data_IF_847199578527
#
_entry.id   IF_847199578527
#
_cell.length_a   1.000
_cell.length_b   1.000
_cell.length_c   1.000
_cell.angle_alpha   90.00
_cell.angle_beta   90.00
_cell.angle_gamma   90.00
#
_symmetry.space_group_name_H-M   'P 1'
#
loop_
_entity.id
_entity.type
_entity.pdbx_description
1 polymer ?
#
# COMPACT_ATOMS: atom_id res chain seq x y z
N UNK A 1 -7.29 -4.23 10.75
CA UNK A 1 -6.43 -5.19 10.78
C UNK A 1 -5.01 -4.85 10.28
N UNK A 2 -4.50 -5.02 11.06
CA UNK A 2 -2.91 -4.85 11.15
C UNK A 2 -1.89 -5.10 9.68
N UNK A 3 -1.33 -4.04 9.11
CA UNK A 3 -0.12 -4.12 8.20
C UNK A 3 0.40 -5.20 8.59
N UNK A 4 1.26 -5.67 7.56
CA UNK A 4 2.20 -6.97 8.09
C UNK A 4 3.08 -6.13 8.34
N UNK A 5 4.39 -5.76 9.53
CA UNK A 5 5.38 -5.77 9.70
C UNK A 5 5.80 -5.26 8.38
N UNK A 6 6.75 -6.32 7.76
CA UNK A 6 7.09 -6.24 6.34
C UNK A 6 6.28 -5.01 5.22
N UNK A 7 5.27 -4.93 5.41
CA UNK A 7 4.88 -3.95 4.46
C UNK A 7 4.99 -2.90 4.92
N UNK A 8 4.95 -2.44 6.58
CA UNK A 8 5.47 -1.22 7.26
C UNK A 8 6.72 -0.90 6.75
N UNK A 9 7.83 -1.95 7.24
CA UNK A 9 9.26 -1.33 6.93
C UNK A 9 9.74 -1.35 5.53
N UNK A 10 8.99 -1.47 3.82
CA UNK A 10 8.91 -1.39 3.04
C UNK A 10 8.19 -0.02 2.83
N UNK A 11 7.05 0.47 3.13
CA UNK A 11 6.77 1.88 3.59
C UNK A 11 8.22 2.56 3.71
N UNK A 12 8.46 2.91 4.58
CA UNK A 12 9.19 3.19 5.85
C UNK A 12 10.49 3.70 4.78
N UNK A 13 11.13 2.28 4.60
CA UNK A 13 12.28 2.47 2.99
C UNK A 13 11.79 3.57 2.20
N UNK A 14 10.97 3.26 1.55
CA UNK A 14 9.84 4.27 0.32
C UNK A 14 9.72 5.89 0.69
N UNK A 15 9.87 5.82 1.89
CA UNK A 15 9.56 6.98 2.43
C UNK A 15 11.09 8.04 2.75
N UNK A 16 11.61 7.13 3.56
CA UNK A 16 12.78 7.53 3.73
C UNK A 16 14.18 6.98 4.23
N UNK A 17 13.53 6.48 2.20
CA UNK A 17 15.31 5.72 2.00
C UNK A 17 16.67 6.43 1.67
N UNK A 18 16.00 7.93 1.85
CA UNK A 18 17.44 9.29 1.56
C UNK A 18 17.98 9.20 3.00
N UNK A 19 17.57 8.81 4.07
CA UNK A 19 17.97 8.41 5.21
C UNK A 19 18.44 7.26 5.47
N UNK A 20 17.32 6.11 5.04
CA UNK A 20 18.12 4.36 5.43
C UNK A 20 19.02 4.12 4.62
N UNK A 21 19.04 4.57 3.28
CA UNK A 21 20.12 3.98 2.19
C UNK A 21 18.79 2.53 1.71
N UNK A 22 17.72 2.62 2.01
CA UNK A 22 17.14 1.13 1.84
C UNK A 22 17.16 0.13 2.69
N UNK A 23 18.06 0.50 3.61
CA UNK A 23 18.35 -0.87 5.21
C UNK A 23 17.07 -0.88 5.70
N UNK A 24 16.71 -1.90 5.80
CA UNK A 24 15.21 -2.50 6.58
C UNK A 24 15.93 -2.39 8.29
N UNK A 25 16.91 -2.54 8.80
CA UNK A 25 17.48 -2.11 9.72
C UNK A 25 17.30 -0.66 10.20
N UNK A 26 17.89 0.07 9.33
CA UNK A 26 17.44 1.67 10.07
C UNK A 26 16.23 2.12 9.82
N UNK A 27 15.02 1.13 8.44
CA UNK A 27 14.00 1.21 8.49
C UNK A 27 12.87 1.27 9.64
N UNK A 28 13.13 -0.15 10.51
CA UNK A 28 13.12 -0.75 11.62
C UNK A 28 13.03 0.07 12.43
N UNK A 29 14.60 0.90 12.67
CA UNK A 29 14.65 1.99 14.01
C UNK A 29 13.37 3.34 13.79
N UNK A 30 12.86 3.16 12.72
CA UNK A 30 12.25 4.94 12.31
C UNK A 30 10.71 4.18 12.75
N UNK A 31 10.48 2.82 12.54
CA UNK A 31 9.07 2.38 12.34
C UNK A 31 8.93 1.81 14.34
N UNK A 32 9.75 1.82 15.32
CA UNK A 32 9.75 1.85 16.60
C UNK A 32 9.92 3.35 17.35
N UNK A 33 10.63 4.07 16.65
CA UNK A 33 10.52 5.23 16.91
C UNK A 33 9.26 6.28 16.80
N UNK A 34 8.10 5.56 15.70
CA UNK A 34 6.81 6.40 15.46
C UNK A 34 6.13 5.46 16.00
N UNK A 35 5.95 3.94 16.01
CA UNK A 35 5.34 3.52 16.96
C UNK A 35 5.52 4.01 18.77
N UNK A 36 6.56 4.49 19.31
CA UNK A 36 6.77 5.19 20.52
C UNK A 36 6.11 6.14 20.94
N UNK A 37 6.22 7.37 19.39
CA UNK A 37 5.37 8.88 19.51
C UNK A 37 4.00 8.53 19.48
N UNK A 38 2.93 7.30 19.41
CA UNK A 38 1.57 6.79 19.17
C UNK A 38 1.19 6.32 20.06
N UNK A 39 -0.40 6.26 20.55
CA UNK A 39 -0.87 6.14 21.60
C UNK A 39 -0.72 4.81 21.13
N UNK A 40 -0.99 3.55 22.55
CA UNK A 40 -0.81 2.18 22.29
C UNK A 40 -1.88 1.41 21.65
N UNK A 41 -1.21 0.55 20.79
CA UNK A 41 -2.28 0.06 19.64
C UNK A 41 -2.88 1.04 18.17
N UNK A 42 -1.82 2.10 17.64
CA UNK A 42 -2.17 2.27 16.50
C UNK A 42 -3.15 2.24 15.35
N UNK A 43 -4.33 3.12 15.47
CA UNK A 43 -4.62 2.23 13.82
C UNK A 43 -4.26 2.61 12.74
N UNK A 44 -4.11 1.65 11.74
CA UNK A 44 -3.00 2.03 10.47
C UNK A 44 -3.37 3.41 9.85
N UNK A 45 -4.65 3.70 9.73
CA UNK A 45 -4.87 5.46 9.69
C UNK A 45 -4.03 5.92 10.27
N UNK A 46 -3.60 6.01 11.27
CA UNK A 46 -3.22 6.56 12.76
C UNK A 46 -2.02 6.40 12.11
N UNK A 47 -1.27 5.53 12.16
CA UNK A 47 -0.03 5.41 12.20
C UNK A 47 0.62 5.50 10.61
N UNK A 48 0.12 5.37 9.58
CA UNK A 48 -0.08 5.88 8.44
C UNK A 48 -0.07 7.47 8.50
N UNK A 49 -1.25 8.04 9.06
CA UNK A 49 -0.58 9.62 9.04
C UNK A 49 0.33 9.84 9.34
N UNK A 50 0.98 9.57 11.03
CA UNK A 50 1.62 9.71 11.32
C UNK A 50 3.20 9.78 10.73
N UNK A 51 3.23 8.64 9.90
CA UNK A 51 4.55 8.43 8.92
C UNK A 51 4.85 9.13 7.56
N UNK A 52 3.13 9.60 7.49
CA UNK A 52 3.50 10.62 6.36
C UNK A 52 3.90 11.99 6.91
N UNK A 53 3.67 12.42 7.78
CA UNK A 53 3.58 13.71 8.91
C UNK A 53 5.28 13.78 9.03
N UNK A 54 5.75 13.12 9.76
CA UNK A 54 6.76 12.43 9.66
C UNK A 54 8.01 12.91 8.76
N UNK A 55 7.78 11.99 7.76
CA UNK A 55 8.35 12.55 6.14
C UNK A 55 8.25 13.97 5.65
N UNK A 56 7.20 14.03 5.84
CA UNK A 56 6.41 16.10 5.21
C UNK A 56 7.61 16.98 6.28
N UNK A 57 8.02 16.16 7.40
CA UNK A 57 8.50 17.79 8.19
C UNK A 57 10.12 17.24 8.12
N UNK A 58 10.47 16.55 7.70
CA UNK A 58 12.08 16.10 7.35
C UNK A 58 12.62 17.15 6.07
N UNK A 59 13.83 17.80 5.96
CA UNK A 59 14.34 18.62 5.26
C UNK A 59 14.57 17.16 3.84
N UNK A 60 13.72 16.98 2.84
CA UNK A 60 14.06 16.18 1.46
C UNK A 60 14.61 16.68 0.87
N UNK A 61 16.21 16.45 0.09
CA UNK A 61 16.32 16.71 -1.00
C UNK A 61 15.29 15.85 -2.27
N UNK A 62 15.24 16.43 -3.12
CA UNK A 62 14.03 15.92 -4.10
C UNK A 62 13.85 14.28 -4.42
N UNK A 63 12.75 13.80 -3.53
CA UNK A 63 13.30 12.25 -3.52
C UNK A 63 12.45 11.53 -5.17
N UNK A 64 13.62 10.72 -5.77
CA UNK A 64 12.59 10.31 -6.68
C UNK A 64 11.52 9.07 -6.78
N UNK A 65 12.07 8.80 -5.38
CA UNK A 65 10.58 7.68 -4.38
C UNK A 65 9.26 8.57 -3.98
N UNK A 66 8.21 7.91 -4.42
CA UNK A 66 6.74 8.12 -4.01
C UNK A 66 6.17 6.99 -3.23
N UNK A 67 5.51 7.26 -2.35
CA UNK A 67 4.42 6.50 -1.67
C UNK A 67 3.00 6.82 -1.92
N UNK A 68 1.94 5.52 -2.13
CA UNK A 68 0.39 5.98 -2.36
C UNK A 68 0.19 4.87 -1.54
N UNK A 69 -1.56 4.82 -0.91
CA UNK A 69 -2.39 3.83 -0.64
C UNK A 69 -3.55 4.06 -1.09
N UNK A 70 -4.21 2.53 -0.95
CA UNK A 70 -5.63 2.62 -1.08
C UNK A 70 -5.95 1.41 -0.60
N UNK A 71 -7.01 1.81 0.19
CA UNK A 71 -7.76 1.07 1.23
C UNK A 71 -8.94 0.90 0.38
N UNK A 72 -9.44 -0.59 0.65
CA UNK A 72 -10.63 -1.06 -0.32
C UNK A 72 -11.70 -0.57 0.16
N UNK A 73 -12.53 -0.95 0.10
CA UNK A 73 -14.01 -0.45 0.65
C UNK A 73 -15.37 -1.05 0.39
N UNK A 74 -16.15 -1.39 1.29
CA UNK A 74 -17.47 -2.06 0.58
C UNK A 74 -18.03 -1.02 -1.01
N UNK A 75 -17.95 -0.54 -1.08
CA UNK A 75 -18.11 0.88 -2.12
C UNK A 75 -17.26 0.40 -3.68
N UNK A 76 -16.50 0.40 -3.30
CA UNK A 76 -15.31 0.11 -4.66
C UNK A 76 -15.58 -1.49 -4.91
N UNK A 77 -16.05 -2.18 -4.23
CA UNK A 77 -16.41 -3.97 -4.78
C UNK A 77 -17.56 -4.06 -4.66
N UNK A 78 -18.72 -3.30 -4.41
CA UNK A 78 -20.11 -3.27 -5.06
C UNK A 78 -20.35 -3.74 -6.59
N UNK A 79 -19.38 -3.22 -7.61
CA UNK A 79 -19.40 -3.78 -8.98
C UNK A 79 -17.91 -5.14 -9.24
N UNK A 80 -17.74 -5.13 -8.25
CA UNK A 80 -16.40 -6.52 -8.65
C UNK A 80 -15.06 -5.68 -8.48
N UNK A 81 -14.15 -6.09 -9.39
CA UNK A 81 -12.91 -5.86 -9.39
C UNK A 81 -13.22 -4.71 -10.53
N UNK A 82 -14.09 -4.30 -11.50
CA UNK A 82 -14.08 -3.00 -11.86
C UNK A 82 -14.27 -2.18 -11.24
N UNK A 83 -14.68 -2.34 -10.21
CA UNK A 83 -15.56 -0.90 -9.10
C UNK A 83 -13.69 -0.19 -8.55
N UNK A 84 -12.79 -1.15 -8.10
CA UNK A 84 -11.28 -1.04 -8.04
C UNK A 84 -10.31 0.03 -8.98
N UNK A 85 -10.64 0.01 -10.35
CA UNK A 85 -10.06 0.36 -11.22
C UNK A 85 -9.86 1.97 -10.76
N UNK A 86 -10.77 2.77 -10.49
CA UNK A 86 -10.57 4.64 -10.96
C UNK A 86 -9.79 4.56 -9.70
N UNK A 87 -10.47 3.91 -8.42
CA UNK A 87 -9.39 4.44 -7.43
C UNK A 87 -7.89 3.96 -7.66
N UNK A 88 -7.94 2.96 -7.76
CA UNK A 88 -6.40 2.32 -8.30
C UNK A 88 -5.62 3.44 -9.34
N UNK A 89 -6.18 3.94 -10.31
CA UNK A 89 -5.76 4.39 -11.43
C UNK A 89 -5.08 5.91 -10.66
N UNK A 90 -6.11 6.75 -10.02
CA UNK A 90 -6.10 7.96 -9.07
C UNK A 90 -4.73 7.93 -8.57
N UNK A 91 -4.95 6.06 -7.63
CA UNK A 91 -3.90 6.21 -6.15
C UNK A 91 -2.86 6.31 -7.18
N UNK A 92 -2.32 5.68 -8.22
CA UNK A 92 -0.96 5.04 -9.16
C UNK A 92 -0.94 6.66 -9.73
N UNK A 93 -1.71 7.44 -10.27
CA UNK A 93 -1.40 8.81 -10.13
C UNK A 93 -0.67 9.84 -9.17
N UNK A 94 -0.84 9.03 -8.25
CA UNK A 94 -0.02 10.02 -7.78
C UNK A 94 1.28 9.76 -7.43
N UNK A 95 1.53 8.74 -8.04
CA UNK A 95 3.16 8.40 -8.08
C UNK A 95 3.97 8.97 -9.54
N UNK A 96 2.83 9.57 -10.01
CA UNK A 96 3.48 9.80 -11.77
C UNK A 96 4.49 11.19 -11.48
N UNK A 97 5.40 11.25 -12.02
CA UNK A 97 6.67 11.68 -12.28
C UNK A 97 8.06 11.73 -10.84
N UNK A 98 7.73 10.16 -10.10
CA UNK A 98 8.57 9.86 -9.01
C UNK A 98 9.23 8.38 -10.33
N UNK A 99 10.86 8.39 -9.79
CA UNK A 99 11.10 7.54 -10.93
C UNK A 99 11.34 5.70 -9.95
N UNK A 100 10.79 5.93 -8.63
CA UNK A 100 10.53 4.86 -7.57
C UNK A 100 8.78 5.29 -7.28
N UNK A 101 8.95 4.08 -7.22
CA UNK A 101 7.05 4.27 -6.52
C UNK A 101 6.32 3.06 -5.51
N UNK A 102 6.12 2.96 -4.26
CA UNK A 102 5.54 2.21 -3.43
C UNK A 102 3.84 2.52 -3.10
N UNK A 103 3.32 1.47 -4.40
CA UNK A 103 1.49 1.81 -3.94
C UNK A 103 1.36 0.12 -3.04
N UNK A 104 0.45 0.69 -2.09
CA UNK A 104 -0.07 -0.50 -0.75
C UNK A 104 -1.25 -0.45 -1.24
N UNK A 105 -2.60 -1.66 -1.50
CA UNK A 105 -3.60 -1.88 -1.02
C UNK A 105 -3.68 -2.37 -0.22
N UNK A 106 -4.93 -2.11 0.48
CA UNK A 106 -5.26 -2.97 1.93
C UNK A 106 -6.79 -3.49 1.95
N UNK A 107 -7.48 -4.10 2.68
CA UNK A 107 -8.78 -4.30 2.72
C UNK A 107 -9.06 -5.53 1.72
N UNK A 108 -8.34 -5.93 0.58
CA UNK A 108 -9.05 -6.31 -0.75
C UNK A 108 -9.63 -8.28 -0.22
N UNK A 109 -8.87 -8.65 0.79
CA UNK A 109 -9.71 -10.14 1.26
C UNK A 109 -10.55 -9.50 2.17
N UNK A 110 -10.53 -8.81 2.53
CA UNK A 110 -11.95 -8.39 3.69
C UNK A 110 -13.20 -8.27 3.08
N UNK A 111 -13.57 -7.63 1.80
CA UNK A 111 -14.74 -7.09 1.21
C UNK A 111 -14.41 -8.43 -0.34
N UNK A 112 -13.54 -9.09 -0.48
CA UNK A 112 -14.02 -10.20 -1.67
C UNK A 112 -14.00 -11.42 -1.23
N UNK A 113 -14.06 -12.10 0.17
CA UNK A 113 -13.83 -13.19 1.01
C UNK A 113 -15.66 -13.47 0.51
N UNK A 114 -15.75 -14.27 0.27
CA UNK A 114 -17.51 -14.84 0.17
C UNK A 114 -17.58 -15.19 1.66
N UNK A 115 -18.90 -14.80 2.55
CA UNK A 115 -19.05 -14.97 3.91
C UNK A 115 -19.48 -16.61 4.10
N UNK A 116 -18.40 -17.06 5.18
CA UNK A 116 -18.29 -18.84 5.11
C UNK A 116 -19.72 -19.54 4.82
N UNK A 117 -19.96 -20.07 3.64
CA UNK A 117 -21.04 -20.51 3.00
C UNK A 117 -20.36 -21.79 2.23
N UNK A 118 -20.48 -23.04 3.43
CA UNK A 118 -20.08 -24.17 2.87
C UNK A 118 -20.52 -24.80 1.14
N UNK A 119 -19.63 -24.98 0.14
CA UNK A 119 -19.59 -25.19 -1.01
C UNK A 119 -18.17 -25.82 -1.46
N UNK A 120 -17.80 -26.74 -1.62
CA UNK A 120 -17.76 -27.90 -3.00
C UNK A 120 -17.18 -27.31 -4.14
N UNK A 121 -16.15 -28.14 -4.38
CA UNK A 121 -15.46 -28.10 -5.37
C UNK A 121 -14.40 -26.49 -5.75
N UNK A 122 -13.37 -26.49 -5.92
CA UNK A 122 -12.25 -25.24 -6.43
C UNK A 122 -12.99 -24.12 -7.00
N UNK A 123 -13.78 -22.92 -6.11
CA UNK A 123 -14.07 -21.51 -6.82
C UNK A 123 -12.01 -21.03 -6.48
N UNK A 124 -12.20 -20.66 -7.79
CA UNK A 124 -10.95 -19.27 -7.86
C UNK A 124 -10.99 -18.81 -6.68
N UNK A 125 -10.17 -17.57 -5.55
CA UNK A 125 -10.49 -16.97 -4.43
C UNK A 125 -10.81 -15.87 -5.35
N UNK A 126 -11.76 -14.84 -4.68
CA UNK A 126 -12.50 -13.80 -5.61
C UNK A 126 -10.92 -12.61 -5.28
N UNK A 127 -10.88 -12.62 -3.87
CA UNK A 127 -10.04 -11.57 -4.01
C UNK A 127 -8.25 -11.89 -4.43
N UNK A 128 -8.38 -13.11 -4.96
CA UNK A 128 -6.43 -13.40 -5.39
C UNK A 128 -7.10 -12.80 -6.92
N UNK A 129 -8.27 -13.21 -7.46
CA UNK A 129 -8.68 -12.84 -8.71
C UNK A 129 -8.63 -10.95 -8.84
N UNK A 130 -8.79 -10.56 -7.95
CA UNK A 130 -8.97 -8.37 -7.88
C UNK A 130 -8.15 -8.50 -7.95
N UNK A 131 -6.92 -9.00 -7.01
CA UNK A 131 -5.21 -9.17 -6.92
C UNK A 131 -4.30 -8.66 -8.20
N UNK A 132 -4.82 -10.20 -8.92
CA UNK A 132 -4.46 -10.56 -10.02
C UNK A 132 -4.99 -9.53 -11.14
N UNK A 133 -6.18 -8.42 -11.27
CA UNK A 133 -6.14 -8.13 -11.94
C UNK A 133 -5.80 -6.40 -11.34
N UNK A 134 -5.63 -5.85 -10.09
CA UNK A 134 -4.35 -4.90 -10.30
C UNK A 134 -3.35 -4.93 -10.47
N UNK A 135 -2.37 -5.92 -10.69
CA UNK A 135 -1.33 -6.69 -10.84
C UNK A 135 -1.02 -6.15 -12.79
N UNK A 136 -2.32 -6.70 -13.36
CA UNK A 136 -2.34 -6.67 -14.62
C UNK A 136 -2.58 -5.14 -15.04
N UNK A 137 -3.06 -4.39 -14.24
CA UNK A 137 -3.66 -3.22 -13.99
C UNK A 137 -2.37 -2.24 -14.00
N UNK A 138 -1.78 -2.32 -13.48
CA UNK A 138 -0.40 -1.47 -12.99
C UNK A 138 0.40 -2.01 -13.95
N UNK A 139 0.83 -3.42 -14.53
CA UNK A 139 1.54 -3.87 -15.81
C UNK A 139 1.50 -2.86 -16.75
N UNK A 140 -0.10 -2.47 -17.08
CA UNK A 140 -0.36 -1.87 -18.54
C UNK A 140 -0.49 -0.51 -18.27
N UNK A 141 -0.45 0.29 -17.05
CA UNK A 141 -0.53 1.48 -16.96
C UNK A 141 0.60 2.24 -16.64
N UNK A 142 1.49 1.08 -15.97
CA UNK A 142 2.79 1.94 -14.96
C UNK A 142 3.32 2.86 -15.56
N UNK A 143 4.03 3.99 -15.32
CA UNK A 143 4.56 4.99 -16.28
C UNK A 143 5.91 4.05 -16.40
N UNK A 144 6.33 4.14 -17.82
CA UNK A 144 7.75 3.79 -18.34
C UNK A 144 9.02 3.79 -17.78
N UNK A 145 8.94 5.17 -17.05
CA UNK A 145 9.90 5.35 -15.98
C UNK A 145 9.87 5.14 -14.43
N UNK A 146 8.65 4.49 -13.93
CA UNK A 146 8.28 4.04 -12.49
C UNK A 146 8.67 2.73 -12.29
N UNK A 147 9.81 2.53 -11.44
CA UNK A 147 10.04 1.60 -10.85
C UNK A 147 8.60 1.35 -9.16
N UNK A 148 7.73 0.76 -10.21
CA UNK A 148 6.72 0.34 -8.57
C UNK A 148 6.32 -0.93 -8.20
N UNK A 149 6.74 -0.88 -6.83
CA UNK A 149 6.26 -2.05 -6.15
C UNK A 149 4.95 -1.73 -5.53
N UNK A 150 3.97 -2.95 -5.75
CA UNK A 150 2.76 -3.28 -5.10
C UNK A 150 2.80 -4.20 -4.83
N UNK A 151 2.37 -3.59 -3.44
CA UNK A 151 2.03 -4.52 -2.02
C UNK A 151 0.57 -4.62 -1.86
N UNK A 152 -0.33 -6.23 -1.64
CA UNK A 152 -1.82 -5.98 -1.41
C UNK A 152 -1.56 -6.87 -0.28
N UNK A 153 -2.82 -6.84 0.13
CA UNK A 153 -2.58 -6.96 1.98
C UNK A 153 -3.92 -7.24 1.98
#
# INVERSE_FOLDING_TARGET
>A
MPISSLARLHLLNALFGHLTGDDLFLARQIEDAVEAALPPEPGLEQWMTAVVELAGRLPVPATDAGFSWLQVDPEMTALGTLGLRRPFLTTLGRLAGRRRGTLLVTGLHQHFSPGRGRSGKRRQNPAEDAAGYLRGLAAARCPAGLALTLLIT
#
